data_IF_047997223287
#
_entry.id   IF_047997223287
#
_cell.length_a   1.000
_cell.length_b   1.000
_cell.length_c   1.000
_cell.angle_alpha   90.00
_cell.angle_beta   90.00
_cell.angle_gamma   90.00
#
_symmetry.space_group_name_H-M   'P 1'
#
loop_
_entity.id
_entity.type
_entity.pdbx_description
1 polymer ?
#
# COMPACT_ATOMS: atom_id res chain seq x y z
N UNK A 1 -23.44 36.04 78.27
CA UNK A 1 -23.43 34.87 78.47
C UNK A 1 -24.53 34.61 76.88
N UNK A 2 -23.97 33.44 76.16
CA UNK A 2 -23.89 33.48 74.97
C UNK A 2 -25.89 33.11 74.44
N UNK A 3 -25.66 34.28 72.73
CA UNK A 3 -25.77 33.90 71.61
C UNK A 3 -26.40 33.09 71.25
N UNK A 4 -27.46 33.63 70.06
CA UNK A 4 -28.08 32.47 69.21
C UNK A 4 -28.42 33.72 68.21
N UNK A 5 -27.72 33.56 67.30
CA UNK A 5 -28.03 34.34 65.94
C UNK A 5 -28.12 33.18 64.53
N UNK A 6 -29.20 32.65 64.15
CA UNK A 6 -28.95 31.66 63.06
C UNK A 6 -28.52 32.28 61.75
N UNK A 7 -27.72 31.63 60.86
CA UNK A 7 -27.03 31.97 59.60
C UNK A 7 -27.41 30.63 58.72
N UNK A 8 -28.42 30.93 57.96
CA UNK A 8 -28.90 29.54 56.66
C UNK A 8 -27.31 29.90 55.65
N UNK A 9 -26.65 29.02 55.50
CA UNK A 9 -25.93 28.92 54.03
C UNK A 9 -26.44 28.05 53.03
N UNK A 10 -26.92 28.51 52.14
CA UNK A 10 -27.43 27.73 50.87
C UNK A 10 -26.06 27.42 50.29
N UNK A 11 -24.94 26.35 50.33
CA UNK A 11 -23.97 25.08 49.57
C UNK A 11 -24.53 25.23 47.96
N UNK A 12 -24.55 25.77 47.26
CA UNK A 12 -24.75 25.13 45.74
C UNK A 12 -23.50 24.71 45.34
N UNK A 13 -22.93 23.45 45.54
CA UNK A 13 -21.88 22.45 45.52
C UNK A 13 -22.25 22.04 43.61
N UNK A 14 -21.40 23.29 42.30
CA UNK A 14 -21.65 22.60 40.97
C UNK A 14 -20.29 21.96 41.14
N UNK A 15 -20.93 19.94 40.92
CA UNK A 15 -20.21 18.98 39.94
C UNK A 15 -19.95 19.71 38.67
N UNK A 16 -19.07 19.75 38.30
CA UNK A 16 -18.31 19.92 36.93
C UNK A 16 -17.66 18.67 37.15
N UNK A 17 -18.33 17.87 35.96
CA UNK A 17 -17.76 16.21 35.58
C UNK A 17 -17.16 16.33 34.59
N UNK A 18 -15.58 16.65 34.75
CA UNK A 18 -14.88 16.93 33.06
C UNK A 18 -14.64 15.07 32.83
N UNK A 19 -15.80 14.83 32.26
CA UNK A 19 -15.58 14.10 31.36
C UNK A 19 -14.30 14.28 30.35
N UNK A 20 -13.20 13.53 31.01
CA UNK A 20 -12.23 12.92 30.01
C UNK A 20 -12.38 11.37 29.36
N UNK A 21 -12.96 11.94 28.10
CA UNK A 21 -12.94 10.57 27.07
C UNK A 21 -11.84 10.05 26.97
N UNK A 22 -12.11 8.59 27.68
CA UNK A 22 -10.56 7.93 27.95
C UNK A 22 -10.76 7.48 25.84
N UNK A 23 -9.12 7.58 25.49
CA UNK A 23 -9.00 7.37 23.97
C UNK A 23 -9.00 5.82 24.04
N UNK A 24 -9.70 5.35 23.24
CA UNK A 24 -10.22 4.15 23.11
C UNK A 24 -8.81 2.78 22.76
N UNK A 25 -8.38 2.03 23.59
CA UNK A 25 -7.19 1.14 23.20
C UNK A 25 -7.34 0.99 21.95
N UNK A 26 -6.13 0.89 21.34
CA UNK A 26 -5.78 0.13 19.85
C UNK A 26 -5.96 -1.48 19.93
N UNK A 27 -6.82 -1.46 18.75
CA UNK A 27 -6.92 -3.05 18.87
C UNK A 27 -6.24 -3.65 18.14
N UNK A 28 -5.71 -4.96 18.46
CA UNK A 28 -4.53 -5.64 17.48
C UNK A 28 -5.71 -6.61 16.77
N UNK A 29 -5.33 -6.87 15.47
CA UNK A 29 -5.51 -7.72 14.91
C UNK A 29 -5.08 -9.44 15.02
N UNK A 30 -4.96 -10.49 15.26
CA UNK A 30 -4.48 -11.49 15.58
C UNK A 30 -3.74 -11.86 14.18
N UNK A 31 -2.78 -12.72 14.65
CA UNK A 31 -2.13 -13.60 13.15
C UNK A 31 -3.24 -14.49 12.65
N UNK A 32 -3.27 -15.09 11.11
CA UNK A 32 -4.34 -15.74 10.81
C UNK A 32 -5.44 -15.46 10.40
N UNK A 33 -6.25 -16.25 9.42
CA UNK A 33 -7.38 -16.40 8.65
C UNK A 33 -8.94 -16.22 9.46
N UNK A 34 -9.41 -15.01 8.77
CA UNK A 34 -10.78 -14.71 9.49
C UNK A 34 -11.87 -15.99 8.61
N UNK A 35 -11.45 -16.59 7.50
CA UNK A 35 -11.74 -17.44 6.75
C UNK A 35 -11.64 -18.61 6.92
N UNK A 36 -12.15 -19.66 6.92
CA UNK A 36 -11.74 -21.09 7.19
C UNK A 36 -11.45 -21.60 6.22
N UNK A 37 -12.11 -21.20 4.45
CA UNK A 37 -11.53 -21.48 3.38
C UNK A 37 -11.03 -20.37 2.34
N UNK A 38 -9.97 -20.38 1.93
CA UNK A 38 -9.73 -19.51 1.05
C UNK A 38 -10.70 -18.64 0.01
N UNK A 39 -10.47 -17.28 0.08
CA UNK A 39 -11.56 -16.57 -0.61
C UNK A 39 -11.10 -16.80 -2.27
N UNK A 40 -12.33 -16.55 -3.03
CA UNK A 40 -12.41 -16.61 -4.50
C UNK A 40 -11.56 -15.92 -5.10
N UNK A 41 -10.37 -16.64 -6.15
CA UNK A 41 -9.16 -16.14 -6.91
C UNK A 41 -9.88 -15.66 -8.15
N UNK A 42 -9.82 -13.98 -8.59
CA UNK A 42 -10.15 -13.25 -9.79
C UNK A 42 -9.64 -14.06 -10.75
N UNK A 43 -10.57 -13.74 -11.92
CA UNK A 43 -10.49 -14.76 -13.39
C UNK A 43 -9.01 -14.02 -13.85
N UNK A 44 -8.49 -12.77 -14.23
CA UNK A 44 -7.89 -12.49 -14.56
C UNK A 44 -6.44 -13.22 -13.85
N UNK A 45 -6.58 -13.35 -12.83
CA UNK A 45 -5.36 -14.24 -11.99
C UNK A 45 -5.20 -15.95 -12.78
N UNK A 46 -6.08 -16.68 -12.60
CA UNK A 46 -6.59 -18.11 -13.51
C UNK A 46 -5.82 -17.64 -14.17
N UNK A 47 -6.19 -17.04 -15.50
CA UNK A 47 -6.10 -16.69 -16.86
C UNK A 47 -4.68 -16.83 -17.20
N UNK A 48 -3.97 -15.24 -16.22
CA UNK A 48 -2.53 -15.62 -16.49
C UNK A 48 -1.94 -16.56 -16.41
N UNK A 49 -2.30 -17.38 -15.41
CA UNK A 49 -1.35 -18.75 -14.41
C UNK A 49 -1.37 -20.00 -15.77
N UNK A 50 -3.13 -19.81 -16.42
CA UNK A 50 -2.72 -20.68 -17.75
C UNK A 50 -2.20 -20.50 -18.75
N UNK A 51 -2.30 -19.08 -19.15
CA UNK A 51 -0.98 -18.52 -20.43
C UNK A 51 -0.16 -18.77 -19.95
N UNK A 52 0.85 -18.82 -18.51
CA UNK A 52 2.16 -19.01 -18.54
C UNK A 52 2.16 -20.66 -18.12
N UNK A 53 1.37 -21.36 -18.59
CA UNK A 53 1.08 -22.70 -18.44
C UNK A 53 1.81 -23.76 -17.16
N UNK A 54 1.07 -22.64 -15.76
CA UNK A 54 1.62 -23.36 -14.60
C UNK A 54 0.58 -23.50 -13.68
N UNK A 55 0.46 -23.87 -12.41
CA UNK A 55 -0.68 -23.96 -11.52
C UNK A 55 0.37 -22.70 -9.95
N UNK A 56 -0.76 -22.41 -9.39
CA UNK A 56 -0.72 -21.58 -7.96
C UNK A 56 0.24 -22.31 -6.93
N UNK A 57 0.37 -23.55 -7.08
CA UNK A 57 1.63 -24.22 -5.97
C UNK A 57 2.82 -23.91 -6.52
N UNK A 58 2.90 -24.63 -7.55
CA UNK A 58 4.47 -24.42 -8.52
C UNK A 58 4.91 -22.82 -8.46
N UNK A 59 4.00 -21.70 -8.45
CA UNK A 59 4.15 -20.92 -8.61
C UNK A 59 4.67 -20.26 -7.00
N UNK A 60 4.23 -21.03 -6.13
CA UNK A 60 4.31 -20.56 -4.76
C UNK A 60 5.61 -21.21 -4.23
N UNK A 61 6.05 -22.46 -5.01
CA UNK A 61 6.94 -23.53 -4.70
C UNK A 61 7.99 -22.72 -5.80
N UNK A 62 8.04 -22.03 -6.31
CA UNK A 62 8.51 -21.76 -7.17
C UNK A 62 8.97 -19.97 -6.15
N UNK A 63 8.62 -19.31 -5.72
CA UNK A 63 8.80 -18.22 -4.77
C UNK A 63 9.82 -18.28 -3.80
N UNK A 64 9.20 -19.57 -2.81
CA UNK A 64 9.15 -19.60 -1.45
C UNK A 64 11.02 -20.69 -1.70
N UNK A 65 11.00 -21.33 -2.90
CA UNK A 65 12.55 -21.78 -3.45
C UNK A 65 13.54 -21.00 -3.63
N UNK A 66 13.18 -19.58 -4.33
CA UNK A 66 14.13 -18.36 -4.79
C UNK A 66 14.26 -18.24 -3.10
N UNK A 67 13.83 -17.72 -2.12
CA UNK A 67 14.05 -17.15 -0.94
C UNK A 67 14.65 -17.76 -0.15
N UNK A 68 14.57 -19.17 -0.35
CA UNK A 68 15.44 -20.31 0.99
C UNK A 68 16.87 -20.06 0.05
N UNK A 69 17.10 -20.18 -1.35
CA UNK A 69 18.12 -19.95 -1.83
C UNK A 69 19.03 -18.87 -1.92
N UNK A 70 18.22 -17.70 -2.04
CA UNK A 70 18.81 -16.54 -2.25
C UNK A 70 18.77 -15.71 -0.41
N UNK A 71 20.06 -16.09 -0.11
CA UNK A 71 20.34 -15.49 1.83
C UNK A 71 20.24 -14.22 1.35
N UNK A 72 21.00 -13.56 0.34
CA UNK A 72 21.33 -11.77 0.10
C UNK A 72 20.24 -11.46 0.30
N UNK A 73 19.14 -11.53 -0.78
CA UNK A 73 17.77 -11.30 -1.11
C UNK A 73 16.85 -11.14 0.69
N UNK A 74 16.78 -12.58 1.23
CA UNK A 74 16.55 -12.20 2.76
C UNK A 74 17.34 -11.40 3.89
N UNK A 75 18.21 -11.55 3.48
CA UNK A 75 19.30 -10.87 4.15
C UNK A 75 18.89 -8.75 4.05
N UNK A 76 18.56 -8.79 3.02
CA UNK A 76 18.31 -7.41 2.44
C UNK A 76 16.94 -6.60 3.05
N UNK A 77 15.60 -8.37 2.46
CA UNK A 77 14.21 -8.33 3.69
C UNK A 77 14.69 -7.78 4.61
N UNK A 78 15.27 -8.25 5.84
CA UNK A 78 15.42 -8.27 7.14
C UNK A 78 15.68 -6.84 7.37
N UNK A 79 17.03 -6.13 6.80
CA UNK A 79 17.65 -4.90 7.01
C UNK A 79 16.59 -3.79 6.42
N UNK A 80 15.44 -4.34 5.23
CA UNK A 80 15.34 -3.10 5.32
C UNK A 80 13.52 -2.99 6.29
N UNK A 81 13.17 -4.38 6.44
CA UNK A 81 11.91 -4.15 7.27
C UNK A 81 12.56 -3.27 8.31
N UNK A 82 13.67 -3.85 9.31
CA UNK A 82 14.39 -3.04 10.43
C UNK A 82 13.96 -1.49 10.22
N UNK A 83 14.57 -0.96 9.02
CA UNK A 83 14.49 0.30 8.70
C UNK A 83 12.90 1.25 9.19
N UNK A 84 12.32 0.28 8.50
CA UNK A 84 10.95 0.59 8.58
C UNK A 84 9.94 0.42 9.90
N UNK A 85 10.75 0.03 10.60
CA UNK A 85 9.92 -0.62 11.66
C UNK A 85 8.58 -1.67 11.31
N UNK A 86 8.80 -2.61 10.73
CA UNK A 86 7.94 -3.75 10.32
C UNK A 86 8.61 -5.21 10.52
N UNK A 87 8.00 -6.23 10.59
CA UNK A 87 8.37 -7.52 10.55
C UNK A 87 8.67 -8.13 9.48
N UNK A 88 9.80 -8.78 8.90
CA UNK A 88 10.41 -9.17 7.54
C UNK A 88 9.32 -10.20 6.78
N UNK A 89 8.60 -10.72 7.62
CA UNK A 89 7.33 -11.70 7.21
C UNK A 89 6.17 -10.62 6.45
N UNK A 90 6.08 -9.55 6.24
CA UNK A 90 4.89 -8.57 5.62
C UNK A 90 5.82 -8.36 4.71
N UNK A 91 7.34 -8.25 4.01
CA UNK A 91 7.65 -8.34 3.05
C UNK A 91 7.57 -9.53 2.34
N UNK A 92 7.88 -10.86 2.75
CA UNK A 92 7.54 -12.00 2.17
C UNK A 92 6.35 -12.12 1.81
N UNK A 93 5.32 -11.83 2.55
CA UNK A 93 4.29 -12.15 2.68
C UNK A 93 3.57 -11.41 1.18
N UNK A 94 3.62 -10.31 0.54
CA UNK A 94 4.05 -9.53 -0.42
C UNK A 94 4.10 -9.97 -1.79
N UNK A 95 6.01 -10.16 -1.31
CA UNK A 95 6.68 -11.25 -2.59
C UNK A 95 5.67 -12.28 -2.76
N UNK A 96 6.01 -13.03 -1.94
CA UNK A 96 4.88 -14.38 -1.99
C UNK A 96 3.35 -14.20 -2.57
N UNK A 97 2.76 -13.47 -2.33
CA UNK A 97 1.40 -13.39 -2.83
C UNK A 97 1.80 -13.31 -4.35
N UNK A 98 2.29 -12.21 -4.98
CA UNK A 98 3.03 -11.37 -6.31
C UNK A 98 3.08 -12.64 -6.91
N UNK A 99 4.24 -13.47 -6.22
CA UNK A 99 4.54 -13.85 -7.67
C UNK A 99 3.74 -15.71 -7.25
N UNK A 100 3.05 -15.46 -6.60
CA UNK A 100 1.85 -16.76 -6.52
C UNK A 100 0.56 -16.30 -7.72
N UNK A 101 0.33 -15.03 -7.14
CA UNK A 101 -1.35 -14.90 -8.09
C UNK A 101 -0.95 -14.20 -8.68
N UNK A 102 0.01 -13.19 -9.67
CA UNK A 102 0.04 -11.75 -10.44
C UNK A 102 1.21 -12.25 -11.75
N UNK A 103 2.44 -12.56 -10.99
CA UNK A 103 3.46 -12.62 -11.92
C UNK A 103 4.59 -13.99 -11.61
N UNK A 104 5.33 -14.92 -12.73
CA UNK A 104 6.15 -15.40 -12.50
C UNK A 104 7.24 -15.27 -11.86
N UNK A 105 7.67 -15.72 -10.44
CA UNK A 105 9.09 -15.46 -9.89
C UNK A 105 10.52 -15.41 -11.08
N UNK A 106 11.24 -14.32 -11.37
CA UNK A 106 12.67 -14.53 -12.00
C UNK A 106 13.21 -16.06 -11.12
N UNK A 107 14.52 -16.78 -11.44
CA UNK A 107 15.53 -17.75 -10.64
C UNK A 107 16.46 -16.88 -9.71
N UNK A 108 16.77 -15.78 -9.92
CA UNK A 108 17.35 -15.12 -9.30
C UNK A 108 17.75 -13.30 -9.06
N UNK A 109 18.14 -12.75 -7.80
CA UNK A 109 18.02 -11.20 -7.77
C UNK A 109 18.64 -10.87 -9.19
N UNK A 110 19.41 -11.33 -9.20
CA UNK A 110 20.69 -10.73 -10.55
C UNK A 110 20.06 -10.35 -11.23
N UNK A 111 18.88 -11.40 -12.02
CA UNK A 111 17.79 -11.10 -13.03
C UNK A 111 16.72 -10.11 -13.09
N UNK A 112 16.43 -9.73 -11.72
CA UNK A 112 15.59 -8.31 -11.89
C UNK A 112 16.54 -6.96 -11.78
N UNK A 113 17.85 -7.02 -11.61
CA UNK A 113 18.54 -6.30 -12.04
C UNK A 113 18.86 -5.90 -13.66
N UNK A 114 19.66 -7.13 -14.11
CA UNK A 114 19.54 -7.43 -15.42
C UNK A 114 18.37 -6.05 -16.11
N UNK A 115 17.11 -7.30 -15.86
CA UNK A 115 15.78 -6.30 -16.45
C UNK A 115 15.50 -4.77 -16.02
N UNK A 116 16.13 -4.38 -14.94
CA UNK A 116 15.60 -3.05 -14.66
C UNK A 116 16.50 -2.17 -15.51
N UNK A 117 17.96 -3.01 -15.92
CA UNK A 117 19.09 -2.26 -16.64
C UNK A 117 18.32 -2.14 -18.42
N UNK A 118 17.84 -2.88 -18.23
CA UNK A 118 17.08 -2.65 -19.83
C UNK A 118 16.27 -1.98 -20.35
N UNK A 119 15.48 -1.24 -19.05
CA UNK A 119 14.65 -0.19 -19.14
C UNK A 119 15.88 1.36 -19.11
N UNK A 120 17.01 1.05 -19.18
CA UNK A 120 17.81 2.53 -19.31
C UNK A 120 17.83 2.77 -20.41
N UNK A 121 17.51 4.10 -20.49
CA UNK A 121 17.76 4.69 -22.11
C UNK A 121 16.49 4.34 -22.55
N UNK A 122 15.01 4.17 -22.12
CA UNK A 122 13.80 4.46 -22.94
C UNK A 122 13.29 5.54 -22.61
N UNK A 123 12.61 6.35 -23.31
CA UNK A 123 11.59 8.00 -23.14
C UNK A 123 10.58 6.91 -23.11
N UNK A 124 9.67 7.25 -22.21
CA UNK A 124 8.33 7.57 -22.17
C UNK A 124 7.99 8.43 -21.09
N UNK A 125 6.59 8.81 -21.16
CA UNK A 125 6.06 10.14 -20.20
C UNK A 125 4.86 9.25 -20.30
N UNK A 126 4.50 10.02 -18.48
CA UNK A 126 2.94 9.85 -17.96
C UNK A 126 1.77 10.79 -19.04
N UNK A 127 1.38 10.13 -19.51
CA UNK A 127 0.29 11.11 -20.20
C UNK A 127 -1.18 9.99 -20.51
N UNK A 128 -2.42 10.89 -20.88
CA UNK A 128 -3.49 10.03 -21.45
C UNK A 128 -3.88 11.20 -22.58
N UNK A 129 -4.06 10.26 -23.66
CA UNK A 129 -4.68 11.27 -24.84
C UNK A 129 -3.55 12.32 -25.12
N UNK A 130 -2.20 12.30 -25.30
CA UNK A 130 -1.24 13.46 -25.79
C UNK A 130 -0.96 14.28 -24.73
N UNK A 131 -2.03 14.39 -23.62
CA UNK A 131 -1.92 15.35 -22.32
C UNK A 131 -0.88 14.69 -21.26
N UNK A 132 0.29 15.38 -20.83
CA UNK A 132 0.93 14.94 -19.69
C UNK A 132 0.46 15.08 -18.24
N UNK A 133 0.65 14.31 -17.50
CA UNK A 133 -0.20 13.99 -16.03
C UNK A 133 0.19 16.01 -15.75
N UNK A 134 1.59 15.83 -15.42
CA UNK A 134 1.95 17.59 -14.73
C UNK A 134 0.61 18.79 -15.45
N UNK A 135 0.90 18.58 -16.74
CA UNK A 135 -0.29 19.87 -17.32
C UNK A 135 -1.65 19.39 -16.98
N UNK A 136 -1.95 18.07 -17.16
CA UNK A 136 -3.57 17.48 -16.65
C UNK A 136 -4.01 17.52 -14.99
N UNK A 137 -2.82 17.67 -14.21
CA UNK A 137 -2.74 18.10 -12.53
C UNK A 137 -2.93 19.47 -12.07
N UNK A 138 -2.29 20.29 -13.46
CA UNK A 138 -2.21 22.27 -13.26
C UNK A 138 -3.54 22.37 -13.23
N UNK A 139 -4.58 21.85 -13.66
CA UNK A 139 -6.16 22.45 -14.01
C UNK A 139 -7.00 23.15 -12.61
N UNK A 140 -7.34 24.25 -13.03
CA UNK A 140 -8.40 24.23 -11.96
C UNK A 140 -9.40 23.64 -10.75
N UNK A 141 -9.98 22.40 -11.60
CA UNK A 141 -10.43 21.49 -10.41
C UNK A 141 -9.42 20.47 -9.56
N UNK A 142 -7.65 20.97 -9.85
CA UNK A 142 -6.62 20.52 -8.75
C UNK A 142 -6.40 21.38 -8.09
N UNK A 143 -6.98 22.60 -7.90
CA UNK A 143 -6.78 23.87 -7.21
C UNK A 143 -6.16 23.88 -5.52
N UNK A 144 -7.35 22.66 -5.07
CA UNK A 144 -7.32 22.54 -3.23
C UNK A 144 -5.80 21.69 -3.24
N UNK A 145 -5.90 20.87 -4.00
CA UNK A 145 -4.63 20.04 -4.23
C UNK A 145 -3.28 20.79 -3.93
N UNK A 146 -2.92 21.65 -4.30
CA UNK A 146 -1.73 22.59 -5.09
C UNK A 146 -0.98 23.17 -3.70
N UNK A 147 -1.38 23.23 -2.56
CA UNK A 147 -0.71 23.75 -0.99
C UNK A 147 -0.24 22.27 -0.23
N UNK A 148 -0.23 21.17 -0.83
CA UNK A 148 -0.26 19.76 -0.42
C UNK A 148 1.39 19.18 -0.65
N UNK A 149 2.22 19.37 0.47
CA UNK A 149 3.84 19.16 0.50
C UNK A 149 4.14 17.92 0.41
N UNK A 150 3.43 16.83 1.16
CA UNK A 150 3.70 15.86 1.45
C UNK A 150 2.97 14.78 0.17
N UNK A 151 3.49 14.18 -0.86
CA UNK A 151 3.55 13.32 -1.73
C UNK A 151 2.00 12.29 -1.41
N UNK A 152 2.14 11.77 -0.29
CA UNK A 152 1.03 10.33 -0.28
C UNK A 152 -0.21 11.70 -0.04
N UNK A 153 -0.41 12.28 0.46
CA UNK A 153 -1.41 13.71 0.55
C UNK A 153 -2.13 14.16 -0.66
N UNK A 154 -0.43 14.86 -1.62
CA UNK A 154 -0.93 15.27 -2.63
C UNK A 154 -1.48 14.40 -3.78
N UNK A 155 -0.48 13.27 -4.31
CA UNK A 155 -1.27 12.72 -4.80
C UNK A 155 -2.78 11.82 -4.55
N UNK A 156 -2.98 11.56 -3.43
CA UNK A 156 -4.31 10.99 -3.04
C UNK A 156 -5.49 11.99 -2.90
N UNK A 157 -5.27 13.27 -2.64
CA UNK A 157 -5.99 14.39 -3.36
C UNK A 157 -6.15 14.26 -4.93
N UNK A 158 -5.14 14.56 -5.45
CA UNK A 158 -5.38 14.43 -6.99
C UNK A 158 -6.15 12.78 -7.49
N UNK A 159 -6.22 11.77 -7.06
CA UNK A 159 -7.14 10.63 -7.17
C UNK A 159 -8.49 11.05 -6.99
N UNK A 160 -8.12 11.49 -5.42
CA UNK A 160 -9.55 11.83 -5.49
C UNK A 160 -10.33 12.76 -6.03
N UNK A 161 -9.73 14.72 -6.88
CA UNK A 161 -10.47 14.76 -7.36
C UNK A 161 -10.51 14.23 -8.70
N UNK A 162 -9.43 13.32 -9.49
CA UNK A 162 -10.10 12.42 -10.88
C UNK A 162 -11.45 11.05 -10.26
N UNK A 163 -11.71 11.24 -9.62
CA UNK A 163 -12.63 9.98 -9.48
C UNK A 163 -13.59 10.67 -9.27
N UNK A 164 -14.24 12.34 -8.44
CA UNK A 164 -15.00 12.66 -8.16
C UNK A 164 -15.74 13.94 -9.55
N UNK A 165 -14.35 14.09 -10.63
CA UNK A 165 -14.52 15.39 -11.58
C UNK A 165 -14.53 14.44 -12.91
N UNK A 166 -13.81 13.56 -12.97
CA UNK A 166 -13.26 13.16 -14.10
C UNK A 166 -13.66 11.88 -14.49
N UNK A 167 -13.39 10.45 -14.12
CA UNK A 167 -13.46 9.49 -14.21
C UNK A 167 -14.94 9.01 -14.69
N UNK A 168 -14.83 8.62 -15.85
CA UNK A 168 -16.19 8.24 -16.64
C UNK A 168 -17.19 9.06 -16.55
N UNK A 169 -16.88 10.51 -16.96
CA UNK A 169 -17.69 11.66 -17.55
C UNK A 169 -16.70 12.83 -18.15
N UNK A 170 -17.64 14.00 -18.77
CA UNK A 170 -17.22 14.67 -19.60
C UNK A 170 -17.04 15.95 -18.91
N UNK A 171 -15.91 16.85 -19.65
CA UNK A 171 -15.35 18.18 -18.71
C UNK A 171 -14.99 18.50 -20.27
N UNK A 172 -15.89 20.10 -20.46
CA UNK A 172 -15.87 20.84 -21.59
C UNK A 172 -16.05 19.36 -22.55
N UNK A 173 -14.84 19.14 -23.77
CA UNK A 173 -15.17 18.55 -24.87
C UNK A 173 -14.44 17.39 -24.37
N UNK A 174 -14.36 16.92 -23.46
CA UNK A 174 -13.06 15.91 -23.47
C UNK A 174 -14.08 14.80 -22.78
N UNK A 175 -14.09 13.59 -23.14
CA UNK A 175 -14.73 12.72 -22.56
C UNK A 175 -13.50 11.36 -21.93
N UNK A 176 -13.66 11.72 -20.12
CA UNK A 176 -12.84 10.41 -19.89
C UNK A 176 -13.13 9.08 -19.24
N UNK A 177 -12.27 8.23 -19.83
CA UNK A 177 -12.46 6.70 -19.64
C UNK A 177 -13.04 6.44 -17.84
N UNK A 178 -13.91 5.38 -17.80
CA UNK A 178 -14.19 5.30 -16.28
C UNK A 178 -13.15 4.07 -15.78
N UNK A 179 -12.07 5.01 -15.62
CA UNK A 179 -11.06 4.02 -15.08
C UNK A 179 -10.21 4.66 -14.08
N UNK A 180 -9.16 3.97 -13.30
CA UNK A 180 -8.55 4.33 -11.74
C UNK A 180 -7.44 5.47 -12.91
N UNK A 181 -7.25 6.49 -11.78
CA UNK A 181 -6.24 7.97 -12.58
C UNK A 181 -4.79 7.11 -12.88
N UNK A 182 -4.42 5.96 -12.08
CA UNK A 182 -2.96 5.29 -12.27
C UNK A 182 -3.03 4.82 -13.34
N UNK A 183 -4.42 3.71 -13.47
CA UNK A 183 -4.67 3.29 -15.15
C UNK A 183 -4.61 3.82 -16.36
N UNK A 184 -4.90 5.50 -15.94
CA UNK A 184 -5.14 6.24 -17.11
C UNK A 184 -3.87 6.78 -18.11
N UNK A 185 -3.13 7.52 -16.85
CA UNK A 185 -1.64 8.57 -17.00
C UNK A 185 -0.22 7.60 -16.44
N UNK A 186 -0.46 6.14 -16.15
CA UNK A 186 0.85 6.08 -14.87
C UNK A 186 0.76 4.60 -15.79
N UNK A 187 0.22 4.35 -17.20
CA UNK A 187 0.69 2.87 -17.49
C UNK A 187 0.94 2.95 -18.88
N UNK A 188 2.40 3.70 -19.37
CA UNK A 188 2.78 3.82 -21.10
C UNK A 188 2.88 2.66 -21.80
N UNK A 189 2.73 1.82 -21.50
CA UNK A 189 3.22 0.21 -22.05
C UNK A 189 1.73 -0.07 -22.29
N UNK A 190 0.98 -1.03 -21.15
CA UNK A 190 -0.30 -1.27 -21.06
C UNK A 190 -0.70 -1.25 -19.53
N UNK A 191 -2.59 -1.08 -19.48
CA UNK A 191 -3.10 -0.92 -18.36
C UNK A 191 -2.96 -2.35 -17.77
N UNK A 192 -2.89 -1.94 -16.37
CA UNK A 192 -2.81 -2.72 -15.33
C UNK A 192 -1.26 -3.35 -15.01
N UNK A 193 -0.26 -2.51 -15.12
CA UNK A 193 1.44 -3.24 -15.55
C UNK A 193 1.73 -2.77 -13.98
N UNK A 194 2.73 -3.25 -13.43
CA UNK A 194 3.25 -3.60 -12.07
C UNK A 194 5.19 -3.81 -12.48
N UNK A 195 5.75 -3.17 -11.67
CA UNK A 195 7.38 -3.37 -11.98
C UNK A 195 8.10 -4.08 -10.98
N UNK A 196 8.69 -4.34 -11.21
CA UNK A 196 10.06 -5.01 -10.12
C UNK A 196 9.83 -6.13 -9.74
N UNK A 197 10.76 -6.27 -8.41
CA UNK A 197 10.32 -7.70 -7.51
C UNK A 197 9.31 -7.06 -7.18
N UNK A 198 8.74 -6.14 -6.67
CA UNK A 198 7.40 -5.75 -5.29
C UNK A 198 6.13 -5.81 -6.21
N UNK A 199 6.30 -5.95 -8.41
CA UNK A 199 5.40 -5.27 -9.13
C UNK A 199 4.70 -4.00 -7.84
N UNK A 200 5.10 -3.01 -8.26
CA UNK A 200 4.96 -1.43 -7.46
C UNK A 200 4.15 -0.66 -8.42
N UNK A 201 3.24 0.09 -8.48
CA UNK A 201 2.60 1.12 -9.26
C UNK A 201 3.47 2.13 -9.27
N UNK A 202 3.62 2.85 -10.15
CA UNK A 202 3.84 4.17 -10.69
C UNK A 202 3.69 4.91 -9.74
N UNK A 203 2.61 5.36 -9.41
CA UNK A 203 1.81 6.44 -8.77
C UNK A 203 1.72 6.08 -7.37
N UNK A 204 1.27 4.88 -6.96
CA UNK A 204 1.97 4.60 -5.13
C UNK A 204 3.22 4.65 -4.68
N UNK A 205 4.29 4.49 -6.13
CA UNK A 205 5.50 5.14 -5.66
C UNK A 205 5.83 6.62 -5.51
N UNK A 206 5.51 7.09 -6.24
CA UNK A 206 5.41 8.82 -6.08
C UNK A 206 4.34 8.66 -4.50
N UNK A 207 3.21 8.36 -4.36
CA UNK A 207 2.75 8.55 -2.98
C UNK A 207 3.64 8.48 -1.79
N UNK A 208 4.61 7.92 -2.30
CA UNK A 208 5.17 7.14 -0.97
C UNK A 208 6.74 7.40 -0.97
N UNK A 209 7.13 8.56 -1.84
CA UNK A 209 8.54 9.07 -2.17
C UNK A 209 9.18 9.80 -1.46
N UNK A 210 8.50 9.85 -0.30
CA UNK A 210 8.44 11.34 0.90
C UNK A 210 9.06 10.32 1.78
N UNK A 211 8.62 9.27 2.05
CA UNK A 211 8.76 8.67 3.59
C UNK A 211 10.26 7.54 2.69
N UNK A 212 10.02 7.26 1.74
CA UNK A 212 11.33 6.25 1.63
C UNK A 212 12.73 7.13 0.88
N UNK A 213 12.75 8.31 0.81
CA UNK A 213 13.43 9.79 0.70
C UNK A 213 14.08 9.86 2.47
N UNK A 214 13.19 9.85 2.97
CA UNK A 214 13.48 10.21 5.25
C UNK A 214 13.99 8.44 5.42
N UNK A 215 13.26 7.67 4.92
CA UNK A 215 13.73 6.55 5.81
C UNK A 215 14.97 5.92 5.47
N UNK A 216 15.02 5.96 3.99
CA UNK A 216 16.44 5.01 3.16
C UNK A 216 17.33 5.66 2.79
N UNK A 217 16.77 7.17 2.40
CA UNK A 217 17.95 8.20 1.55
C UNK A 217 17.96 7.80 0.36
N UNK A 218 17.01 7.66 -0.70
CA UNK A 218 16.69 7.42 -1.98
C UNK A 218 16.58 8.62 -2.06
N UNK A 219 17.39 9.29 -3.50
CA UNK A 219 16.05 10.56 -3.98
C UNK A 219 14.76 10.15 -4.58
N UNK A 220 13.97 11.32 -3.81
CA UNK A 220 12.25 11.65 -4.33
C UNK A 220 12.40 11.37 -5.72
N UNK A 221 11.27 11.03 -5.97
CA UNK A 221 10.65 10.64 -7.31
C UNK A 221 9.79 11.45 -8.22
N UNK A 222 9.82 11.97 -9.31
CA UNK A 222 9.04 13.08 -9.74
C UNK A 222 8.45 12.55 -10.85
N UNK A 223 7.29 13.00 -11.19
CA UNK A 223 6.13 12.35 -12.51
C UNK A 223 6.70 13.03 -13.78
N UNK A 224 7.71 14.21 -14.01
CA UNK A 224 8.22 14.35 -14.63
C UNK A 224 9.48 13.21 -15.22
N UNK A 225 9.91 12.41 -14.73
CA UNK A 225 10.87 11.70 -14.61
C UNK A 225 10.39 9.88 -14.86
N UNK A 226 9.72 9.73 -15.44
CA UNK A 226 9.51 8.51 -15.69
C UNK A 226 10.15 7.58 -16.22
N UNK A 227 11.53 7.88 -16.23
CA UNK A 227 12.49 6.99 -16.74
C UNK A 227 13.18 6.75 -15.57
N UNK A 228 13.57 7.44 -14.35
CA UNK A 228 14.13 7.40 -13.10
C UNK A 228 13.30 7.34 -11.84
N UNK A 229 11.56 7.55 -12.28
CA UNK A 229 10.70 6.52 -11.39
C UNK A 229 10.98 4.99 -11.70
N UNK A 230 10.62 4.37 -13.10
CA UNK A 230 10.39 2.77 -13.39
C UNK A 230 12.04 2.41 -12.71
N UNK A 231 13.74 2.92 -13.05
CA UNK A 231 13.99 2.40 -12.70
C UNK A 231 14.25 1.96 -11.07
N UNK A 232 13.55 2.92 -10.39
CA UNK A 232 14.14 3.00 -9.05
C UNK A 232 12.86 2.02 -8.45
N UNK A 233 11.59 1.71 -9.02
CA UNK A 233 10.82 0.51 -8.48
C UNK A 233 11.41 -0.70 -9.04
N UNK A 234 11.87 -0.75 -10.36
CA UNK A 234 12.60 -2.13 -10.91
C UNK A 234 14.14 -2.45 -10.13
N UNK A 235 14.51 -1.45 -9.65
CA UNK A 235 15.99 -1.45 -9.20
C UNK A 235 15.42 -2.27 -7.65
N UNK A 236 15.98 -3.55 -7.64
CA UNK A 236 15.57 -4.48 -5.99
C UNK A 236 16.11 -4.01 -4.74
N UNK A 237 16.80 -3.13 -4.47
CA UNK A 237 17.24 -2.39 -3.28
C UNK A 237 16.26 -1.21 -2.97
N UNK A 238 15.94 -0.43 -4.03
CA UNK A 238 14.76 0.41 -3.89
C UNK A 238 13.71 0.18 -3.90
N UNK A 239 13.12 -0.75 -4.99
CA UNK A 239 11.81 -1.59 -4.59
C UNK A 239 11.31 -2.11 -3.63
N UNK A 240 12.74 -2.78 -2.74
CA UNK A 240 12.48 -3.75 -1.09
C UNK A 240 12.18 -2.41 -0.43
N UNK A 241 12.44 -0.94 -0.49
CA UNK A 241 12.44 -0.03 0.22
C UNK A 241 10.86 0.74 -0.02
N UNK A 242 10.47 0.98 -1.15
CA UNK A 242 8.79 0.95 -1.56
C UNK A 242 7.89 -0.22 -1.01
N UNK A 243 8.23 -1.58 -1.09
CA UNK A 243 7.58 -2.27 -0.42
C UNK A 243 7.16 -2.32 0.87
N UNK A 244 8.23 -2.14 1.63
CA UNK A 244 8.41 -1.84 3.08
C UNK A 244 7.19 -0.19 3.48
N UNK A 245 7.81 0.75 2.76
CA UNK A 245 6.60 2.04 2.90
C UNK A 245 5.12 1.41 2.66
N UNK A 246 5.27 0.92 2.00
CA UNK A 246 3.54 0.35 0.84
C UNK A 246 2.78 -0.42 2.57
N UNK A 247 3.48 -1.33 3.08
CA UNK A 247 3.17 -1.98 4.18
C UNK A 247 3.18 -1.08 5.00
N UNK A 248 4.03 -0.46 5.64
CA UNK A 248 4.28 0.44 6.74
C UNK A 248 3.34 1.63 6.58
N UNK A 249 2.62 2.28 5.44
CA UNK A 249 1.41 2.89 5.79
C UNK A 249 -0.08 2.20 5.87
N UNK A 250 0.26 0.93 5.36
CA UNK A 250 -1.08 0.18 5.33
C UNK A 250 -1.35 0.14 6.98
N UNK A 251 -0.30 -0.47 8.00
CA UNK A 251 -0.26 -0.31 9.20
C UNK A 251 -0.87 1.19 9.79
N UNK A 252 -0.01 1.59 9.66
CA UNK A 252 -0.13 3.20 10.15
C UNK A 252 -1.43 4.37 9.70
N UNK A 253 -2.15 3.21 8.42
CA UNK A 253 -3.83 3.99 8.15
C UNK A 253 -4.46 3.10 8.93
N UNK A 254 -4.83 1.83 9.09
CA UNK A 254 -5.20 1.06 9.84
C UNK A 254 -5.69 1.26 11.35
N UNK A 255 -4.42 1.47 11.59
CA UNK A 255 -4.09 2.45 13.11
C UNK A 255 -4.85 3.50 13.60
N UNK A 256 -4.39 4.30 12.71
CA UNK A 256 -5.14 5.92 12.19
C UNK A 256 -6.46 5.69 12.18
N UNK A 257 -6.87 5.72 11.23
CA UNK A 257 -8.44 5.37 10.95
C UNK A 257 -9.23 4.67 11.33
N UNK A 258 -9.30 2.97 11.61
CA UNK A 258 -10.11 2.59 12.19
C UNK A 258 -9.50 1.87 13.43
N UNK A 259 -8.45 2.51 14.06
CA UNK A 259 -7.64 2.25 15.63
C UNK A 259 -7.78 0.47 15.55
N UNK A 260 -6.97 0.32 14.58
CA UNK A 260 -6.79 -1.73 15.06
C UNK A 260 -5.42 -1.56 13.98
N UNK A 261 -4.35 -2.28 15.03
CA UNK A 261 -3.16 -2.38 14.84
C UNK A 261 -3.03 -3.69 14.17
N UNK A 262 -2.79 -3.86 12.78
CA UNK A 262 -2.31 -4.84 11.48
C UNK A 262 -1.26 -5.09 11.42
N UNK A 263 -0.15 -5.00 12.92
CA UNK A 263 1.10 -5.08 12.42
C UNK A 263 1.82 -6.66 13.69
N UNK A 264 0.56 -7.44 13.33
CA UNK A 264 0.78 -8.81 13.59
C UNK A 264 -0.35 -9.62 12.81
N UNK A 265 -0.81 -9.11 12.19
CA UNK A 265 -1.30 -10.03 10.77
C UNK A 265 -0.87 -10.02 9.25
N UNK A 266 0.40 -10.71 8.57
CA UNK A 266 1.11 -10.92 7.72
C UNK A 266 -0.12 -11.01 6.70
N UNK A 267 -1.02 -11.61 6.41
CA UNK A 267 -2.25 -11.90 5.81
C UNK A 267 -2.75 -10.39 5.40
N UNK A 268 -3.20 -9.89 6.36
CA UNK A 268 -4.17 -8.92 6.00
C UNK A 268 -3.01 -7.49 5.28
N UNK A 269 -2.13 -7.52 5.75
CA UNK A 269 -0.94 -6.54 5.09
C UNK A 269 -0.79 -6.59 3.61
N UNK A 270 -0.46 -8.60 3.18
CA UNK A 270 -0.65 -8.60 1.86
C UNK A 270 -1.77 -8.76 1.49
N UNK A 271 -2.95 -8.45 1.93
CA UNK A 271 -4.26 -8.17 1.14
C UNK A 271 -4.20 -6.86 0.96
N UNK A 272 -3.69 -5.64 1.62
CA UNK A 272 -3.55 -4.39 1.55
C UNK A 272 -2.68 -3.98 0.41
N UNK A 273 -1.59 -5.03 0.00
CA UNK A 273 -0.63 -4.95 -0.93
C UNK A 273 -1.08 -5.40 -2.12
N UNK A 274 -1.81 -6.27 -2.39
CA UNK A 274 -2.63 -6.38 -3.36
C UNK A 274 -3.48 -5.55 -3.75
N UNK A 275 -4.43 -4.81 -3.08
CA UNK A 275 -5.83 -4.51 -3.51
C UNK A 275 -5.27 -2.69 -3.33
N UNK A 276 -4.21 -1.84 -2.81
CA UNK A 276 -4.34 -1.06 -2.39
C UNK A 276 -5.08 -0.22 -1.41
N UNK A 277 -4.93 1.34 -1.44
CA UNK A 277 -5.64 2.14 -1.13
C UNK A 277 -6.22 1.71 0.74
N UNK A 278 -5.12 1.53 1.12
CA UNK A 278 -5.02 1.46 2.99
C UNK A 278 -6.17 2.75 3.65
N UNK A 279 -5.87 3.26 3.18
CA UNK A 279 -6.95 4.87 3.69
C UNK A 279 -8.26 4.63 3.75
N UNK A 280 -8.69 4.53 2.44
CA UNK A 280 -10.15 4.33 2.18
C UNK A 280 -10.98 3.29 2.80
N UNK A 281 -10.04 2.04 2.43
CA UNK A 281 -10.08 1.05 3.28
C UNK A 281 -10.19 1.00 4.95
N UNK A 282 -9.08 1.57 5.66
CA UNK A 282 -9.35 1.82 6.91
C UNK A 282 -10.23 2.34 7.36
N UNK A 283 -10.68 3.84 6.93
CA UNK A 283 -11.81 4.64 6.93
C UNK A 283 -13.37 3.91 6.98
N UNK A 284 -13.34 3.22 5.88
CA UNK A 284 -14.46 2.16 5.97
C UNK A 284 -14.79 1.51 7.00
N UNK A 285 -13.42 0.50 7.20
CA UNK A 285 -13.23 -0.33 8.33
C UNK A 285 -13.99 0.26 9.84
N UNK A 286 -13.05 1.66 9.63
CA UNK A 286 -13.61 2.42 11.07
C UNK A 286 -14.73 2.56 11.15
N UNK A 287 -15.65 2.85 10.18
CA UNK A 287 -16.96 2.96 10.44
C UNK A 287 -17.94 2.28 10.31
N UNK A 288 -17.34 0.74 9.73
CA UNK A 288 -18.62 -0.64 9.98
C UNK A 288 -18.11 -1.01 11.43
N UNK A 289 -16.81 -0.41 12.10
CA UNK A 289 -16.04 -1.64 13.35
C UNK A 289 -15.91 -2.65 12.58
N UNK A 290 -15.37 -3.74 13.19
CA UNK A 290 -14.91 -5.29 13.12
C UNK A 290 -13.42 -5.01 13.05
N UNK A 291 -13.25 -6.40 12.51
CA UNK A 291 -11.65 -6.83 12.61
C UNK A 291 -11.64 -6.43 10.69
N UNK A 292 -10.37 -6.58 10.35
CA UNK A 292 -10.34 -6.55 8.44
C UNK A 292 -10.31 -8.10 8.56
N UNK A 293 -10.65 -8.74 7.00
CA UNK A 293 -10.37 -9.69 6.45
C UNK A 293 -9.87 -9.70 5.55
N UNK A 294 -8.75 -11.06 5.23
CA UNK A 294 -7.87 -11.55 4.10
C UNK A 294 -8.76 -11.60 2.88
N UNK A 295 -8.10 -11.19 1.88
CA UNK A 295 -8.87 -11.66 0.27
C UNK A 295 -7.69 -12.67 0.15
N UNK A 296 -8.23 -13.52 -0.85
CA UNK A 296 -7.48 -14.83 -1.38
C UNK A 296 -5.61 -14.55 -1.27
N UNK A 297 -4.97 -13.56 -1.26
CA UNK A 297 -3.61 -13.24 -1.31
C UNK A 297 -2.77 -13.52 0.24
N UNK A 298 -3.56 -12.45 0.82
CA UNK A 298 -3.61 -12.59 2.34
C UNK A 298 -3.77 -14.12 3.24
N UNK A 299 -4.86 -14.41 2.49
CA UNK A 299 -5.17 -15.77 3.19
C UNK A 299 -4.38 -17.14 2.93
N UNK A 300 -3.51 -17.64 1.60
CA UNK A 300 -2.47 -17.71 1.41
C UNK A 300 -1.25 -17.51 2.61
N UNK A 301 -0.97 -16.34 2.50
CA UNK A 301 0.29 -16.32 3.58
C UNK A 301 0.05 -16.29 5.01
N UNK A 302 -1.19 -16.20 5.38
CA UNK A 302 -1.44 -16.64 7.07
C UNK A 302 -1.85 -18.27 7.14
N UNK A 303 -2.22 -18.71 5.93
CA UNK A 303 -2.05 -20.26 5.66
C UNK A 303 -0.78 -21.38 5.68
N UNK A 304 0.30 -20.26 5.03
CA UNK A 304 2.00 -20.63 5.13
C UNK A 304 2.37 -19.72 6.10
N UNK A 305 1.75 -19.31 6.85
CA UNK A 305 2.56 -18.53 8.01
C UNK A 305 3.60 -19.24 8.07
N UNK A 306 3.52 -20.40 9.02
CA UNK A 306 4.80 -20.98 9.76
C UNK A 306 6.55 -21.12 8.80
N UNK A 307 5.81 -21.59 7.64
CA UNK A 307 6.78 -22.05 6.72
C UNK A 307 7.24 -20.79 6.13
N UNK A 308 6.87 -19.58 5.90
CA UNK A 308 7.54 -18.77 5.41
C UNK A 308 7.74 -17.46 6.81
N UNK A 309 7.92 -18.18 7.80
CA UNK A 309 8.73 -17.31 8.91
C UNK A 309 9.81 -18.09 9.13
N UNK A 310 10.08 -19.57 9.09
CA UNK A 310 11.08 -20.16 8.94
C UNK A 310 12.58 -19.68 7.77
N UNK A 311 12.04 -19.01 6.99
CA UNK A 311 12.75 -17.84 6.07
C UNK A 311 13.92 -17.06 6.97
N UNK A 312 12.88 -16.45 8.22
CA UNK A 312 13.78 -15.70 8.41
C UNK A 312 14.55 -15.82 9.84
#
# INVERSE_FOLDING_TARGET
MHRFALVVLLSVSTLCSTALGAAAEVRIDPPGNRNAEQPPIPGASKQRTKETKTTFDLKYEKIRDLLVRDRQLIAKIKKTAAAYDIDPIHIVGALVGEHTYNVDAYDTLQSYYVKAASYAGHTFRFAYDGEDVDDFVARPEFAECANLKNSAKLWTCRENVWDDKFRGKRVGNKSFPNNRFSAVFFQPFYAGQTFGLGQINPLTALMLTDMVHETSGYPKLDENDAAGLYKAIMDPDTSLAYIAAIIRKSIDDYKTFANVDISKNPGVTATLYNVGNSEARARALGRRGGMPEENYYGWLINDRLKELEGLL
#
